data_IF_014913918046
#
_entry.id   IF_014913918046
#
_cell.length_a   1.000
_cell.length_b   1.000
_cell.length_c   1.000
_cell.angle_alpha   90.00
_cell.angle_beta   90.00
_cell.angle_gamma   90.00
#
_symmetry.space_group_name_H-M   'P 1'
#
loop_
_entity.id
_entity.type
_entity.pdbx_description
1 polymer ?
#
# COMPACT_ATOMS: atom_id res chain seq x y z
N UNK A 1 -1.56 5.40 -32.78
CA UNK A 1 -1.38 3.87 -31.36
C UNK A 1 -0.91 4.23 -29.88
N UNK A 2 -1.03 4.61 -29.19
CA UNK A 2 -0.70 5.04 -28.21
C UNK A 2 -0.35 4.07 -27.53
N UNK A 3 1.00 3.57 -26.72
CA UNK A 3 1.04 2.61 -25.61
C UNK A 3 0.19 2.61 -24.69
N UNK A 4 -0.27 1.33 -24.49
CA UNK A 4 -1.08 1.56 -23.13
C UNK A 4 -0.38 2.18 -21.93
N UNK A 5 -1.00 2.48 -21.36
CA UNK A 5 -0.34 2.99 -19.98
C UNK A 5 0.25 2.26 -18.93
N UNK A 6 1.13 2.15 -18.29
CA UNK A 6 1.69 1.12 -17.70
C UNK A 6 1.22 2.01 -16.13
N UNK A 7 0.42 0.99 -15.64
CA UNK A 7 -0.35 1.36 -14.34
C UNK A 7 0.80 0.66 -13.37
N UNK A 8 1.49 1.26 -11.94
CA UNK A 8 2.20 0.78 -10.78
C UNK A 8 1.36 1.04 -9.55
N UNK A 9 0.93 0.25 -9.06
CA UNK A 9 0.53 0.47 -7.38
C UNK A 9 1.46 0.03 -6.92
N UNK A 10 1.61 1.15 -5.80
CA UNK A 10 2.02 0.54 -4.41
C UNK A 10 1.47 0.53 -2.95
N UNK A 11 1.61 -0.28 -2.32
CA UNK A 11 0.90 -0.63 -1.28
C UNK A 11 2.33 -0.59 0.00
N UNK A 12 1.80 0.81 0.88
CA UNK A 12 2.87 1.32 1.47
C UNK A 12 2.01 2.20 2.75
N UNK A 13 2.22 1.64 4.01
CA UNK A 13 1.84 2.85 5.19
C UNK A 13 3.09 3.64 5.08
N UNK A 14 2.15 5.31 5.37
CA UNK A 14 3.11 6.36 5.95
C UNK A 14 2.81 7.32 6.53
N UNK A 15 3.15 8.40 7.37
CA UNK A 15 2.36 8.99 8.43
C UNK A 15 1.26 9.94 7.91
N UNK A 16 -0.32 9.45 8.32
CA UNK A 16 -1.46 10.44 8.20
C UNK A 16 -1.78 10.52 6.26
N UNK A 17 -0.89 9.47 5.80
CA UNK A 17 -1.64 9.69 4.43
C UNK A 17 -1.89 8.01 3.78
N UNK A 18 -2.56 8.26 2.85
CA UNK A 18 -3.37 6.67 2.12
C UNK A 18 -2.49 5.52 1.74
N UNK A 19 -3.20 4.65 1.56
CA UNK A 19 -1.60 3.73 1.69
C UNK A 19 -1.72 3.07 0.31
N UNK A 20 -2.52 3.61 -0.77
CA UNK A 20 -2.30 3.47 -2.03
C UNK A 20 -0.86 4.15 -2.94
N UNK A 21 -0.27 4.15 -3.43
CA UNK A 21 0.63 4.42 -3.85
C UNK A 21 0.72 4.80 -5.49
N UNK A 22 -0.49 4.99 -6.48
CA UNK A 22 -0.21 4.96 -7.81
C UNK A 22 0.60 5.80 -8.76
N UNK A 23 1.14 5.38 -9.76
CA UNK A 23 1.91 5.55 -10.60
C UNK A 23 1.69 5.34 -11.84
N UNK A 24 1.87 6.54 -13.21
CA UNK A 24 1.41 6.19 -14.59
C UNK A 24 2.17 6.08 -15.15
N UNK A 25 3.00 5.15 -16.15
CA UNK A 25 4.26 5.49 -16.93
C UNK A 25 5.28 5.92 -15.83
N UNK A 26 5.92 5.24 -14.87
CA UNK A 26 6.83 5.54 -13.46
C UNK A 26 6.56 7.17 -13.12
N UNK A 27 5.65 8.02 -13.53
CA UNK A 27 5.12 9.19 -12.84
C UNK A 27 4.50 8.97 -12.02
N UNK A 28 4.58 9.80 -10.65
CA UNK A 28 3.82 9.96 -9.43
C UNK A 28 2.85 10.22 -9.54
N UNK A 29 1.53 10.02 -9.00
CA UNK A 29 0.33 10.50 -8.78
C UNK A 29 0.86 11.97 -7.68
N UNK A 30 0.19 13.36 -7.78
CA UNK A 30 0.81 14.26 -6.66
C UNK A 30 0.55 13.50 -5.30
N UNK A 31 -0.76 13.03 -4.80
CA UNK A 31 -0.56 12.12 -3.26
C UNK A 31 -1.06 10.76 -4.06
N UNK A 32 -1.18 10.00 -2.82
CA UNK A 32 -1.63 8.55 -2.59
C UNK A 32 -2.87 8.74 -2.44
N UNK A 33 -3.29 7.49 -3.40
CA UNK A 33 -5.28 7.38 -2.88
C UNK A 33 -5.38 7.39 -1.83
N UNK A 34 -6.50 7.56 -1.27
CA UNK A 34 -7.06 7.18 0.19
C UNK A 34 -8.05 5.72 -0.07
N UNK A 35 -8.28 4.92 1.11
CA UNK A 35 -9.44 3.84 0.72
C UNK A 35 -10.93 4.05 -0.62
N UNK A 36 -11.21 5.47 0.38
CA UNK A 36 -12.52 5.82 -0.64
C UNK A 36 -12.31 6.16 -1.97
N UNK A 37 -11.23 6.88 -2.40
CA UNK A 37 -10.82 7.11 -3.46
C UNK A 37 -10.25 6.53 -4.83
N UNK A 38 -9.35 4.78 -3.91
CA UNK A 38 -8.64 4.15 -4.89
C UNK A 38 -9.79 3.58 -5.82
N UNK A 39 -11.44 3.03 -5.62
CA UNK A 39 -11.99 2.83 -6.76
C UNK A 39 -12.39 3.47 -8.09
N UNK A 40 -11.73 4.42 -8.06
CA UNK A 40 -11.79 4.98 -9.07
C UNK A 40 -11.06 4.76 -10.42
N UNK A 41 -9.71 4.14 -9.55
CA UNK A 41 -8.70 3.88 -10.83
C UNK A 41 -8.65 2.09 -10.54
N UNK A 42 -8.75 1.89 -9.76
CA UNK A 42 -8.75 0.21 -9.41
C UNK A 42 -9.71 -1.09 -9.57
N UNK A 43 -10.23 -1.55 -10.06
CA UNK A 43 -11.57 -1.97 -9.51
C UNK A 43 -11.54 -3.25 -8.53
N UNK A 44 -11.19 -2.43 -7.33
CA UNK A 44 -10.77 -3.54 -5.99
C UNK A 44 -12.47 -3.53 -5.27
N UNK A 45 -12.39 -4.38 -4.78
CA UNK A 45 -13.72 -4.80 -4.09
C UNK A 45 -13.63 -4.12 -2.42
N UNK A 46 -14.78 -3.53 -2.23
CA UNK A 46 -14.70 -2.92 -0.77
C UNK A 46 -14.41 -3.49 0.07
N UNK A 47 -15.02 -4.86 0.45
CA UNK A 47 -14.00 -5.59 1.27
C UNK A 47 -12.80 -5.92 1.74
N UNK A 48 -11.72 -5.98 0.39
CA UNK A 48 -10.16 -5.67 0.07
C UNK A 48 -9.66 -4.37 0.40
N UNK A 49 -10.82 -3.27 0.04
CA UNK A 49 -10.13 -1.90 0.15
C UNK A 49 -10.07 -1.63 2.09
N UNK A 50 -11.34 -2.34 2.57
CA UNK A 50 -11.66 -1.87 4.17
C UNK A 50 -10.32 -3.04 4.77
N UNK A 51 -10.00 -4.42 4.29
CA UNK A 51 -8.97 -5.05 5.16
C UNK A 51 -7.33 -3.91 4.87
N UNK A 52 -7.19 -3.52 3.47
CA UNK A 52 -6.31 -2.62 3.47
C UNK A 52 -6.44 -1.55 4.70
N UNK A 53 -7.42 -0.28 4.56
CA UNK A 53 -7.34 0.48 5.57
C UNK A 53 -7.51 -0.03 6.68
N UNK A 54 -7.39 -0.98 7.46
CA UNK A 54 -7.49 -2.11 8.66
C UNK A 54 -6.33 -2.12 9.22
N UNK A 55 -5.40 -2.44 7.88
CA UNK A 55 -3.86 -2.61 7.96
C UNK A 55 -2.96 -1.23 7.96
N UNK A 56 -3.33 -0.36 7.25
CA UNK A 56 -3.19 1.12 7.51
C UNK A 56 -3.20 1.73 8.81
N UNK A 57 -4.60 1.61 9.31
CA UNK A 57 -4.64 1.95 10.46
C UNK A 57 -4.09 1.75 11.63
N UNK A 58 -3.83 0.55 11.84
CA UNK A 58 -2.87 -0.27 12.70
C UNK A 58 -1.07 0.14 12.94
N UNK A 59 -0.86 0.41 11.84
CA UNK A 59 0.33 1.93 11.63
C UNK A 59 0.15 2.81 12.05
N UNK A 60 -1.14 3.77 11.54
CA UNK A 60 -1.45 4.98 12.33
C UNK A 60 -1.89 5.03 13.79
N UNK A 61 -2.49 3.94 14.50
CA UNK A 61 -2.26 3.99 15.81
C UNK A 61 -0.91 4.07 16.31
N UNK A 62 0.12 3.76 15.79
CA UNK A 62 1.42 4.04 16.56
C UNK A 62 2.23 5.41 16.24
N UNK A 63 1.04 6.35 15.56
CA UNK A 63 1.60 8.05 15.50
C UNK A 63 1.91 8.20 16.98
N UNK A 64 2.53 8.92 17.26
CA UNK A 64 2.65 9.98 18.78
C UNK A 64 2.81 11.40 18.13
N UNK A 65 1.67 12.12 18.31
CA UNK A 65 2.23 13.52 17.67
C UNK A 65 2.82 13.95 18.76
N UNK A 66 2.89 13.84 19.83
CA UNK A 66 3.22 14.68 20.72
C UNK A 66 5.20 14.05 20.89
N UNK A 67 5.55 12.70 20.33
CA UNK A 67 6.48 12.44 20.36
C UNK A 67 6.89 11.68 19.44
N UNK A 68 6.89 12.41 18.07
CA UNK A 68 7.42 11.33 16.66
C UNK A 68 8.65 10.72 16.44
N UNK A 69 8.84 10.93 17.04
CA UNK A 69 10.45 9.84 17.51
C UNK A 69 10.03 8.95 18.32
N UNK A 70 9.29 8.59 18.80
CA UNK A 70 9.09 7.40 19.58
C UNK A 70 7.27 6.17 18.95
N UNK A 71 7.14 7.07 16.99
CA UNK A 71 6.07 6.59 16.83
C UNK A 71 6.81 5.22 15.99
N UNK A 72 5.36 4.41 15.45
CA UNK A 72 5.90 3.38 14.66
C UNK A 72 6.03 1.53 15.65
N UNK A 73 6.38 0.68 14.98
CA UNK A 73 5.98 -0.21 16.02
C UNK A 73 7.54 -0.39 16.74
N UNK A 74 7.53 -0.53 18.00
CA UNK A 74 8.61 -0.64 18.92
C UNK A 74 9.50 -2.26 19.21
N UNK A 75 7.98 -3.32 18.75
CA UNK A 75 8.85 -4.86 18.43
C UNK A 75 9.12 -5.23 17.48
N UNK A 76 10.56 -6.01 16.69
CA UNK A 76 10.59 -5.99 15.80
C UNK A 76 9.38 -7.59 15.31
N UNK A 77 8.93 -8.30 16.06
CA UNK A 77 7.60 -9.07 15.75
C UNK A 77 6.62 -8.47 15.68
N UNK A 78 6.15 -7.25 15.72
CA UNK A 78 5.21 -6.78 15.35
C UNK A 78 5.22 -6.21 14.12
N UNK A 79 6.41 -5.67 13.80
CA UNK A 79 6.74 -5.41 12.20
C UNK A 79 6.83 -6.39 11.26
N UNK A 80 7.33 -7.42 11.53
CA UNK A 80 7.10 -8.65 10.91
C UNK A 80 5.88 -9.01 10.90
N UNK A 81 5.07 -9.27 11.84
CA UNK A 81 3.71 -9.32 11.36
C UNK A 81 2.78 -8.44 10.55
N UNK A 82 3.00 -7.04 10.45
CA UNK A 82 2.43 -5.74 9.98
C UNK A 82 2.80 -6.21 8.40
N UNK A 83 3.78 -6.51 8.44
CA UNK A 83 4.52 -6.37 6.74
C UNK A 83 4.48 -8.25 6.30
N UNK A 84 4.12 -9.11 7.21
CA UNK A 84 3.40 -10.28 6.58
C UNK A 84 2.05 -10.05 6.21
N UNK A 85 0.97 -9.41 7.21
CA UNK A 85 -0.32 -9.22 6.61
C UNK A 85 -0.33 -8.09 5.51
N UNK A 86 0.70 -7.11 5.27
CA UNK A 86 0.87 -6.49 3.84
C UNK A 86 1.04 -7.03 2.79
N UNK A 87 1.99 -7.65 2.62
CA UNK A 87 2.57 -8.86 1.32
C UNK A 87 0.99 -9.88 1.06
N UNK A 88 0.41 -10.53 2.06
CA UNK A 88 -1.28 -11.20 1.93
C UNK A 88 -1.68 -10.18 1.15
N UNK A 89 -2.00 -9.15 1.57
CA UNK A 89 -2.97 -7.83 0.83
C UNK A 89 -2.82 -7.51 -0.29
N UNK A 90 -1.18 -7.21 -0.88
CA UNK A 90 -1.09 -7.23 -2.02
C UNK A 90 -0.50 -7.80 -3.08
N UNK A 91 -0.71 -9.43 -2.16
CA UNK A 91 -0.91 -10.71 -3.11
C UNK A 91 -2.68 -10.63 -3.43
N UNK A 92 -3.44 -10.00 -2.36
CA UNK A 92 -4.68 -10.00 -3.03
C UNK A 92 -4.94 -9.17 -4.27
N UNK A 93 -4.39 -7.73 -3.23
CA UNK A 93 -4.81 -6.74 -5.12
C UNK A 93 -4.35 -7.25 -6.11
N UNK A 94 -2.64 -7.90 -6.20
CA UNK A 94 -2.26 -8.25 -7.69
C UNK A 94 -3.18 -9.20 -7.88
N UNK A 95 -3.81 -10.26 -7.65
CA UNK A 95 -4.77 -11.31 -7.96
C UNK A 95 -6.33 -10.63 -8.40
N UNK A 96 -6.61 -9.43 -7.73
CA UNK A 96 -8.41 -8.61 -8.12
C UNK A 96 -7.85 -7.87 -8.99
N UNK A 97 -6.60 -7.23 -10.00
CA UNK A 97 -6.61 -6.14 -11.11
C UNK A 97 -6.08 -6.76 -12.14
N UNK A 98 -6.30 -6.02 -13.00
CA UNK A 98 -5.90 -6.72 -14.31
C UNK A 98 -4.09 -6.88 -14.88
N UNK A 99 -3.92 -8.15 -15.27
CA UNK A 99 -2.63 -8.66 -15.32
C UNK A 99 -1.56 -8.03 -16.00
N UNK A 100 -1.83 -6.84 -16.25
CA UNK A 100 -0.93 -5.51 -16.78
C UNK A 100 -0.28 -4.70 -15.94
N UNK A 101 -1.33 -4.13 -14.85
CA UNK A 101 -0.89 -3.24 -13.50
C UNK A 101 0.05 -4.72 -13.14
N UNK A 102 1.08 -3.32 -12.38
CA UNK A 102 2.25 -3.73 -11.62
C UNK A 102 1.72 -3.56 -9.99
N UNK A 103 2.18 -4.63 -9.25
CA UNK A 103 1.78 -4.35 -7.91
C UNK A 103 2.84 -4.44 -7.23
N UNK A 104 3.32 -3.47 -6.00
CA UNK A 104 4.62 -3.64 -5.07
C UNK A 104 3.85 -3.74 -3.78
N UNK A 105 4.74 -3.85 -3.02
CA UNK A 105 4.97 -3.86 -1.82
C UNK A 105 6.10 -3.30 -1.11
N UNK A 106 5.77 -2.60 -0.29
CA UNK A 106 7.16 -1.41 0.56
C UNK A 106 7.12 -1.69 1.64
N UNK A 107 7.69 -2.78 2.58
CA UNK A 107 7.72 -3.15 3.83
C UNK A 107 8.15 -2.35 4.75
N UNK A 108 8.13 -2.13 6.35
CA UNK A 108 8.54 -1.34 7.48
C UNK A 108 9.54 -2.10 7.33
N UNK A 109 9.94 -3.05 7.37
CA UNK A 109 11.06 -3.74 8.00
C UNK A 109 12.10 -3.98 6.31
N UNK A 110 13.11 -2.89 6.32
CA UNK A 110 13.93 -2.96 4.43
C UNK A 110 13.95 -1.75 4.16
N UNK A 111 15.35 -2.00 3.20
CA UNK A 111 15.42 -0.60 2.22
C UNK A 111 14.59 -0.97 1.21
N UNK A 112 13.60 -1.97 0.66
CA UNK A 112 13.35 -2.28 -0.55
C UNK A 112 11.66 -1.97 -0.73
N UNK A 113 11.53 -2.34 -2.29
CA UNK A 113 10.07 -2.31 -2.83
C UNK A 113 10.48 -4.05 -3.64
N UNK A 114 9.47 -4.73 -2.74
CA UNK A 114 9.05 -5.92 -3.68
C UNK A 114 8.02 -5.77 -4.46
N UNK A 115 8.41 -6.12 -5.59
CA UNK A 115 6.98 -6.39 -7.34
C UNK A 115 6.32 -8.38 -6.53
N UNK A 116 4.97 -7.52 -6.62
CA UNK A 116 4.59 -8.72 -6.12
C UNK A 116 3.70 -9.47 -7.53
N UNK A 117 4.55 -10.72 -7.55
CA UNK A 117 3.64 -11.81 -8.72
C UNK A 117 2.93 -12.32 -8.31
N UNK A 118 1.66 -12.82 -9.21
CA UNK A 118 0.20 -13.80 -9.18
C UNK A 118 0.64 -15.00 -9.53
#
# INVERSE_FOLDING_TARGET
>A
MTAPHRLVVKIRSDWQIGPFWVYRDEEAVPEPYLPEEISEVLPLEPELIAEIEAWDVSFQNTFRPDDPAESGFQDARQIQEFDARGRLLAHKVKAAIPADVTVRYVPLAGDGTEEITG
#
